data_IF_755827408160
#
_entry.id   IF_755827408160
#
_cell.length_a   1.000
_cell.length_b   1.000
_cell.length_c   1.000
_cell.angle_alpha   90.00
_cell.angle_beta   90.00
_cell.angle_gamma   90.00
#
_symmetry.space_group_name_H-M   'P 1'
#
loop_
_entity.id
_entity.type
_entity.pdbx_description
1 polymer ?
#
# COMPACT_ATOMS: atom_id res chain seq x y z
N UNK A 1 40.35 61.80 38.32
CA UNK A 1 41.46 60.44 38.73
C UNK A 1 40.21 59.24 39.13
N UNK A 2 39.91 58.40 38.22
CA UNK A 2 39.70 57.25 38.40
C UNK A 2 39.34 56.27 37.07
N UNK A 3 40.40 55.55 37.12
CA UNK A 3 40.72 54.55 35.54
C UNK A 3 39.89 53.79 34.92
N UNK A 4 39.62 53.77 33.63
CA UNK A 4 38.74 52.88 33.08
C UNK A 4 38.78 51.11 32.76
N UNK A 5 38.21 50.49 32.90
CA UNK A 5 38.05 49.13 32.94
C UNK A 5 38.51 48.64 31.43
N UNK A 6 39.61 47.57 31.68
CA UNK A 6 40.47 47.08 30.50
C UNK A 6 39.45 46.17 29.86
N UNK A 7 39.44 45.64 28.82
CA UNK A 7 38.73 44.49 28.14
C UNK A 7 39.00 42.85 28.47
N UNK A 8 38.69 41.92 28.92
CA UNK A 8 39.55 40.46 29.21
C UNK A 8 40.01 39.69 27.87
N UNK A 9 40.84 39.18 28.71
CA UNK A 9 41.58 38.87 27.33
C UNK A 9 41.38 37.28 26.79
N UNK A 10 42.18 37.23 25.83
CA UNK A 10 41.78 36.12 24.87
C UNK A 10 42.35 34.61 25.29
N UNK A 11 41.32 33.62 25.39
CA UNK A 11 42.21 32.34 25.85
C UNK A 11 42.51 31.85 24.93
N UNK A 12 43.86 30.75 25.07
CA UNK A 12 44.52 30.33 24.23
C UNK A 12 44.33 28.76 24.00
N UNK A 13 44.28 28.70 22.94
CA UNK A 13 44.13 26.96 22.25
C UNK A 13 44.63 26.21 22.98
N UNK A 14 43.86 24.83 22.96
CA UNK A 14 44.32 24.19 23.74
C UNK A 14 45.21 22.83 22.10
N UNK A 15 46.38 22.32 22.54
CA UNK A 15 46.86 21.68 21.57
C UNK A 15 46.03 19.90 21.67
N UNK A 16 45.68 19.19 20.75
CA UNK A 16 45.37 17.74 20.80
C UNK A 16 46.57 16.90 21.23
N UNK A 17 46.36 15.58 21.91
CA UNK A 17 47.52 14.79 22.16
C UNK A 17 47.56 13.96 20.89
N UNK A 18 49.39 13.60 20.95
CA UNK A 18 49.49 12.39 19.72
C UNK A 18 49.02 11.11 20.63
N UNK A 19 48.93 10.29 19.64
CA UNK A 19 48.59 8.80 19.62
C UNK A 19 50.28 7.97 20.79
N UNK A 20 49.84 6.53 20.78
CA UNK A 20 49.49 5.34 20.11
C UNK A 20 48.48 4.78 20.68
N UNK A 21 48.64 3.79 19.72
CA UNK A 21 48.89 2.30 19.16
C UNK A 21 48.04 1.48 18.73
N UNK A 22 48.27 1.18 17.58
CA UNK A 22 47.67 0.33 16.67
C UNK A 22 47.27 -0.77 17.46
N UNK A 23 46.40 -1.91 18.25
CA UNK A 23 46.32 -3.27 18.55
C UNK A 23 45.68 -3.66 17.11
N UNK A 24 45.98 -5.00 16.96
CA UNK A 24 46.34 -5.82 15.94
C UNK A 24 45.30 -7.10 15.81
N UNK A 25 44.80 -6.77 14.24
CA UNK A 25 43.73 -7.82 13.60
C UNK A 25 44.26 -9.70 14.44
N UNK A 26 43.47 -10.15 14.45
CA UNK A 26 43.57 -11.56 15.09
C UNK A 26 43.83 -12.48 13.33
N UNK A 27 44.86 -13.09 13.28
CA UNK A 27 45.26 -14.17 11.53
C UNK A 27 44.09 -14.95 11.41
N UNK A 28 43.89 -15.35 10.04
CA UNK A 28 43.30 -15.83 9.34
C UNK A 28 44.18 -17.39 9.54
N UNK A 29 43.29 -18.44 9.52
CA UNK A 29 44.31 -19.97 9.80
C UNK A 29 44.27 -20.42 8.23
N UNK A 30 45.79 -20.95 7.89
CA UNK A 30 46.08 -21.14 6.54
C UNK A 30 45.32 -22.29 6.03
N UNK A 31 45.44 -22.21 4.49
CA UNK A 31 44.68 -23.03 3.77
C UNK A 31 45.67 -24.46 3.64
N UNK A 32 45.38 -25.48 3.91
CA UNK A 32 45.43 -26.94 3.25
C UNK A 32 45.84 -27.08 2.02
N UNK A 33 47.03 -27.42 1.58
CA UNK A 33 47.10 -27.65 0.23
C UNK A 33 47.65 -29.10 0.35
N UNK A 34 46.06 -29.75 -0.52
CA UNK A 34 46.47 -30.92 -0.73
C UNK A 34 46.54 -31.50 -2.28
N UNK A 35 47.63 -32.39 -2.59
CA UNK A 35 48.25 -32.26 -3.88
C UNK A 35 47.38 -32.80 -5.55
N UNK A 36 47.56 -32.01 -6.25
CA UNK A 36 47.04 -32.57 -7.65
C UNK A 36 47.51 -33.99 -7.97
N UNK A 37 46.80 -34.39 -8.62
CA UNK A 37 47.12 -35.30 -9.74
C UNK A 37 45.67 -35.32 -10.66
N UNK A 38 45.94 -35.43 -11.92
CA UNK A 38 45.30 -34.95 -12.79
C UNK A 38 44.25 -35.83 -13.49
N UNK A 39 43.54 -35.88 -14.15
CA UNK A 39 42.71 -36.94 -15.21
C UNK A 39 41.69 -35.56 -15.78
N UNK A 40 42.24 -35.37 -17.48
CA UNK A 40 41.57 -34.44 -18.76
C UNK A 40 39.98 -35.36 -18.68
N UNK A 41 39.11 -34.11 -19.03
CA UNK A 41 37.80 -34.25 -20.25
C UNK A 41 37.63 -33.13 -20.24
N UNK A 42 36.99 -32.12 -21.33
CA UNK A 42 36.62 -31.44 -22.08
C UNK A 42 35.44 -30.96 -21.39
N UNK A 43 34.81 -30.00 -21.85
CA UNK A 43 33.28 -29.18 -21.46
C UNK A 43 31.75 -29.83 -21.74
N UNK A 44 30.72 -29.91 -20.95
CA UNK A 44 29.44 -29.91 -20.93
C UNK A 44 28.80 -29.27 -20.47
N UNK A 45 27.76 -28.31 -21.26
CA UNK A 45 26.65 -27.46 -20.76
C UNK A 45 26.06 -27.31 -18.83
N UNK A 46 25.96 -26.51 -18.58
CA UNK A 46 25.50 -26.03 -17.15
C UNK A 46 24.15 -26.84 -17.40
N UNK A 47 23.53 -27.46 -17.15
CA UNK A 47 22.20 -27.95 -16.88
C UNK A 47 21.50 -27.07 -15.73
N UNK A 48 20.13 -27.42 -15.52
CA UNK A 48 19.28 -25.55 -14.85
C UNK A 48 19.76 -26.17 -13.31
N UNK A 49 20.02 -25.25 -12.94
CA UNK A 49 19.75 -25.33 -11.30
C UNK A 49 18.17 -26.09 -11.01
N UNK A 50 18.31 -26.82 -9.56
CA UNK A 50 17.20 -26.98 -8.95
C UNK A 50 16.07 -26.27 -8.98
N UNK A 51 14.93 -26.53 -8.87
CA UNK A 51 13.67 -25.65 -8.67
C UNK A 51 13.64 -24.63 -7.89
N UNK A 52 13.75 -23.42 -7.31
CA UNK A 52 13.41 -22.88 -6.30
C UNK A 52 12.22 -22.53 -5.39
N UNK A 53 12.66 -23.40 -4.14
CA UNK A 53 11.82 -23.78 -3.48
C UNK A 53 10.76 -22.72 -3.22
N UNK A 54 9.55 -22.86 -3.77
CA UNK A 54 8.52 -22.17 -3.36
C UNK A 54 8.13 -22.25 -1.73
N UNK A 55 8.42 -20.88 -1.76
CA UNK A 55 7.91 -20.87 0.04
C UNK A 55 6.72 -20.97 0.44
N UNK A 56 6.18 -22.16 1.21
CA UNK A 56 4.61 -21.72 1.31
C UNK A 56 3.84 -21.29 1.23
N UNK A 57 3.15 -20.24 0.35
CA UNK A 57 1.62 -19.45 0.64
C UNK A 57 1.12 -19.67 2.19
N UNK A 58 1.04 -19.10 2.77
CA UNK A 58 -0.08 -19.49 4.25
C UNK A 58 -1.14 -19.72 3.13
N UNK A 59 -1.64 -21.29 3.46
CA UNK A 59 -3.10 -21.61 2.85
C UNK A 59 -3.67 -21.35 4.00
N UNK A 60 -5.40 -21.18 3.33
CA UNK A 60 -6.56 -20.53 4.04
C UNK A 60 -6.43 -21.54 4.99
N UNK A 61 -6.97 -21.22 6.03
CA UNK A 61 -7.32 -22.23 7.50
C UNK A 61 -8.17 -23.78 7.47
N UNK A 62 -6.82 -24.31 6.56
CA UNK A 62 -7.43 -25.59 6.31
C UNK A 62 -7.47 -26.56 8.10
N UNK A 63 -9.23 -27.13 7.72
CA UNK A 63 -9.76 -27.90 8.38
C UNK A 63 -8.20 -29.11 9.04
N UNK A 64 -8.38 -29.56 10.17
CA UNK A 64 -7.55 -30.49 10.36
C UNK A 64 -7.75 -31.91 10.04
N UNK A 65 -6.47 -32.71 9.69
CA UNK A 65 -6.76 -33.76 8.76
C UNK A 65 -7.68 -34.74 9.72
N UNK A 66 -8.85 -35.10 9.56
CA UNK A 66 -9.74 -36.03 10.08
C UNK A 66 -9.22 -37.54 9.97
N UNK A 67 -8.68 -38.31 10.98
CA UNK A 67 -8.36 -39.59 10.44
C UNK A 67 -9.64 -40.71 9.59
N UNK A 68 -8.86 -40.96 8.62
CA UNK A 68 -9.77 -41.89 7.62
C UNK A 68 -10.64 -42.73 9.13
N UNK A 69 -10.39 -43.36 9.64
CA UNK A 69 -11.18 -44.27 10.92
C UNK A 69 -12.22 -43.31 11.30
N UNK A 70 -12.50 -42.17 11.59
CA UNK A 70 -13.34 -41.46 12.12
C UNK A 70 -14.20 -40.93 10.75
N UNK A 71 -13.80 -41.03 9.51
CA UNK A 71 -15.07 -40.55 8.79
C UNK A 71 -16.47 -41.37 8.73
N UNK A 72 -17.84 -41.05 8.44
CA UNK A 72 -18.65 -41.41 8.62
C UNK A 72 -19.75 -41.59 9.71
N UNK A 73 -18.81 -40.85 10.94
CA UNK A 73 -18.97 -40.67 12.65
C UNK A 73 -20.03 -39.29 12.31
N UNK A 74 -21.35 -39.60 13.12
CA UNK A 74 -22.24 -38.05 13.05
C UNK A 74 -22.84 -37.80 14.31
N UNK A 75 -21.90 -36.60 14.40
CA UNK A 75 -22.30 -36.12 16.08
C UNK A 75 -23.40 -35.02 16.08
N UNK A 76 -24.35 -34.72 17.01
CA UNK A 76 -25.13 -33.90 17.19
C UNK A 76 -24.92 -33.08 18.34
N UNK A 77 -24.65 -31.56 17.85
CA UNK A 77 -23.99 -30.63 18.71
C UNK A 77 -25.10 -30.06 18.93
N UNK A 78 -25.64 -29.51 20.57
CA UNK A 78 -26.52 -28.52 20.56
C UNK A 78 -25.76 -27.70 21.80
N UNK A 79 -25.68 -26.27 21.89
CA UNK A 79 -24.99 -25.56 23.32
C UNK A 79 -26.17 -24.62 23.29
N UNK A 80 -26.69 -24.34 24.60
CA UNK A 80 -27.69 -23.17 24.73
C UNK A 80 -26.96 -22.37 25.48
N UNK A 81 -26.71 -20.81 25.22
CA UNK A 81 -25.67 -19.73 25.91
C UNK A 81 -24.47 -20.29 26.47
N UNK A 82 -23.81 -21.21 26.04
CA UNK A 82 -22.40 -22.27 25.92
C UNK A 82 -21.19 -20.99 26.10
N UNK A 83 -20.28 -21.13 26.91
CA UNK A 83 -19.31 -20.26 26.55
C UNK A 83 -18.94 -20.74 25.32
N UNK A 84 -17.70 -19.68 25.23
CA UNK A 84 -16.58 -20.28 23.60
C UNK A 84 -16.35 -21.40 23.78
N UNK A 85 -14.97 -21.07 24.84
CA UNK A 85 -14.61 -21.87 25.38
C UNK A 85 -15.08 -23.46 25.65
N UNK A 86 -15.98 -23.60 26.17
CA UNK A 86 -17.05 -25.13 25.61
C UNK A 86 -16.81 -25.25 24.65
N UNK A 87 -17.44 -24.66 23.82
CA UNK A 87 -17.56 -25.33 22.17
C UNK A 87 -16.24 -25.71 22.00
N UNK A 88 -14.82 -24.48 21.50
CA UNK A 88 -14.24 -24.96 20.84
C UNK A 88 -13.52 -26.40 21.94
N UNK A 89 -13.39 -26.51 23.01
CA UNK A 89 -12.96 -27.69 24.23
C UNK A 89 -13.46 -28.59 23.26
N UNK A 90 -14.91 -28.93 22.94
CA UNK A 90 -15.96 -30.01 22.94
C UNK A 90 -16.02 -30.18 21.34
N UNK A 91 -15.42 -29.17 20.27
CA UNK A 91 -14.82 -29.47 19.06
C UNK A 91 -13.61 -30.20 19.09
N UNK A 92 -12.25 -29.63 20.08
CA UNK A 92 -11.13 -30.41 20.28
C UNK A 92 -10.87 -31.73 20.72
N UNK A 93 -12.04 -32.35 21.42
CA UNK A 93 -12.35 -33.43 21.91
C UNK A 93 -13.22 -34.35 20.57
N UNK A 94 -14.38 -33.88 19.78
CA UNK A 94 -14.49 -34.84 18.78
C UNK A 94 -13.43 -35.07 17.94
N UNK A 95 -12.41 -33.87 17.24
CA UNK A 95 -11.83 -33.48 16.32
C UNK A 95 -10.08 -34.09 16.81
N UNK A 96 -9.90 -34.16 17.51
CA UNK A 96 -8.53 -34.33 18.63
C UNK A 96 -7.33 -33.30 17.75
N UNK A 97 -7.77 -31.99 17.93
CA UNK A 97 -6.77 -31.07 17.31
C UNK A 97 -6.45 -30.39 18.80
N UNK A 98 -5.23 -30.27 18.98
CA UNK A 98 -4.32 -29.22 20.28
C UNK A 98 -4.96 -27.52 19.97
N UNK A 99 -5.22 -27.15 20.75
CA UNK A 99 -5.97 -25.57 20.44
C UNK A 99 -5.15 -24.55 21.82
N UNK A 100 -4.67 -23.13 21.48
CA UNK A 100 -4.63 -22.09 22.57
C UNK A 100 -5.03 -21.10 22.14
N UNK A 101 -6.39 -20.76 23.57
CA UNK A 101 -7.13 -19.76 23.41
C UNK A 101 -6.40 -18.42 23.89
N UNK A 102 -6.66 -17.12 23.16
CA UNK A 102 -6.19 -15.78 23.21
C UNK A 102 -6.79 -15.34 24.82
N UNK A 103 -6.46 -14.35 25.92
CA UNK A 103 -7.23 -13.81 26.89
C UNK A 103 -8.70 -12.94 26.42
N UNK A 104 -8.40 -13.07 25.22
CA UNK A 104 -9.67 -11.70 24.72
C UNK A 104 -10.55 -12.38 24.51
N UNK A 105 -10.97 -13.73 23.73
CA UNK A 105 -11.67 -14.86 23.33
C UNK A 105 -12.46 -15.50 24.62
N UNK A 106 -13.77 -14.24 25.02
CA UNK A 106 -14.73 -14.77 25.56
C UNK A 106 -16.44 -14.06 24.84
N UNK A 107 -17.20 -15.03 25.23
CA UNK A 107 -18.50 -14.79 24.52
C UNK A 107 -19.02 -16.01 24.70
N UNK A 108 -20.63 -15.52 24.73
CA UNK A 108 -22.00 -17.06 25.11
C UNK A 108 -21.88 -17.02 23.41
N UNK A 109 -22.20 -18.29 23.34
CA UNK A 109 -22.35 -18.86 21.98
C UNK A 109 -24.13 -19.73 22.18
N UNK A 110 -25.20 -19.93 21.13
CA UNK A 110 -25.99 -20.40 20.88
C UNK A 110 -25.86 -21.39 19.71
N UNK A 111 -25.66 -22.49 19.74
CA UNK A 111 -26.10 -23.72 18.76
C UNK A 111 -26.53 -24.73 18.50
N UNK A 112 -27.78 -24.80 17.84
CA UNK A 112 -28.54 -25.84 17.65
C UNK A 112 -28.74 -26.05 16.44
N UNK A 113 -28.15 -27.20 16.44
CA UNK A 113 -28.28 -28.64 15.15
C UNK A 113 -29.61 -29.01 14.91
N UNK A 114 -30.39 -29.34 13.89
CA UNK A 114 -31.35 -29.92 13.36
C UNK A 114 -31.28 -31.44 13.21
N UNK A 115 -29.73 -31.49 12.74
CA UNK A 115 -29.34 -32.82 11.64
C UNK A 115 -27.97 -33.28 12.64
N UNK A 116 -28.16 -34.51 12.18
CA UNK A 116 -26.31 -35.45 11.93
C UNK A 116 -25.47 -34.67 11.32
N UNK A 117 -24.35 -34.29 11.80
CA UNK A 117 -22.98 -33.29 11.34
C UNK A 117 -22.27 -34.40 11.22
N UNK A 118 -21.59 -34.77 10.02
CA UNK A 118 -20.41 -35.45 9.86
C UNK A 118 -19.22 -35.20 10.15
N UNK A 119 -18.28 -35.61 10.84
CA UNK A 119 -17.58 -35.08 11.89
C UNK A 119 -16.29 -34.24 11.04
N UNK A 120 -15.91 -34.75 10.15
CA UNK A 120 -15.24 -33.54 9.08
C UNK A 120 -16.27 -32.18 8.77
N UNK A 121 -17.24 -32.27 9.14
CA UNK A 121 -17.88 -30.51 8.97
C UNK A 121 -17.86 -30.24 10.46
N UNK A 122 -17.61 -30.69 11.57
CA UNK A 122 -17.69 -30.13 12.78
C UNK A 122 -16.73 -28.92 12.80
N UNK A 123 -15.55 -29.07 12.30
CA UNK A 123 -14.76 -27.95 11.91
C UNK A 123 -15.16 -26.95 11.38
N UNK A 124 -15.52 -26.70 10.36
CA UNK A 124 -16.51 -25.70 9.72
C UNK A 124 -17.64 -25.01 10.35
N UNK A 125 -18.33 -25.78 10.70
CA UNK A 125 -19.42 -25.31 11.89
C UNK A 125 -18.85 -24.51 12.95
N UNK A 126 -17.64 -25.05 13.59
CA UNK A 126 -16.55 -24.07 14.88
C UNK A 126 -16.46 -23.11 14.46
N UNK A 127 -15.68 -23.26 12.38
CA UNK A 127 -15.38 -21.85 12.24
C UNK A 127 -16.38 -20.76 12.17
N UNK A 128 -17.56 -21.25 11.34
CA UNK A 128 -18.93 -20.47 11.04
C UNK A 128 -19.52 -19.92 13.04
N UNK A 129 -19.22 -20.48 13.71
CA UNK A 129 -19.71 -19.87 15.00
C UNK A 129 -18.85 -18.69 15.33
N UNK A 130 -16.98 -19.10 15.43
CA UNK A 130 -16.51 -18.15 15.70
C UNK A 130 -16.37 -17.19 14.50
N UNK A 131 -16.93 -17.22 13.59
CA UNK A 131 -17.12 -15.79 12.64
C UNK A 131 -18.05 -15.05 13.55
N UNK A 132 -19.39 -15.45 13.30
CA UNK A 132 -20.13 -14.54 14.16
C UNK A 132 -20.27 -14.11 15.48
N UNK A 133 -19.25 -14.63 16.20
CA UNK A 133 -18.42 -13.68 17.17
C UNK A 133 -17.39 -13.14 17.61
N UNK A 134 -17.17 -12.70 15.89
CA UNK A 134 -15.85 -12.21 15.44
C UNK A 134 -14.29 -12.66 15.55
N UNK A 135 -14.45 -13.96 16.02
CA UNK A 135 -13.10 -14.46 16.45
C UNK A 135 -12.78 -15.59 15.43
N UNK A 136 -11.68 -16.28 15.40
CA UNK A 136 -11.08 -17.51 14.18
C UNK A 136 -9.99 -18.09 14.86
N UNK A 137 -9.67 -19.24 13.59
CA UNK A 137 -8.85 -20.47 14.26
C UNK A 137 -7.63 -20.25 13.32
N UNK A 138 -6.53 -19.59 13.38
CA UNK A 138 -5.50 -19.65 12.70
C UNK A 138 -4.57 -21.49 12.90
N UNK A 139 -3.85 -21.33 12.07
CA UNK A 139 -3.31 -22.79 12.18
C UNK A 139 -1.75 -22.37 12.23
N UNK A 140 -1.24 -23.15 13.91
CA UNK A 140 0.22 -22.49 14.24
C UNK A 140 0.63 -23.77 14.16
N UNK A 141 1.93 -24.23 13.30
CA UNK A 141 2.41 -25.31 13.23
C UNK A 141 1.61 -26.47 13.69
N UNK A 142 1.29 -27.24 14.55
CA UNK A 142 0.71 -28.39 15.31
C UNK A 142 -0.50 -28.28 16.05
N UNK A 143 -1.24 -26.86 16.24
CA UNK A 143 -1.70 -26.26 17.33
C UNK A 143 -2.92 -24.97 16.80
N UNK A 144 -3.84 -24.93 16.61
CA UNK A 144 -4.85 -24.06 16.56
C UNK A 144 -4.92 -22.92 17.73
N UNK A 145 -4.34 -21.48 16.91
CA UNK A 145 -4.88 -20.79 17.73
C UNK A 145 -5.93 -20.10 17.69
N UNK A 146 -6.89 -19.78 18.68
CA UNK A 146 -8.20 -19.02 18.38
C UNK A 146 -7.81 -17.71 18.81
N UNK A 147 -7.86 -16.44 17.63
CA UNK A 147 -7.49 -15.06 18.08
C UNK A 147 -8.80 -14.32 17.38
N UNK A 148 -9.01 -13.01 17.83
CA UNK A 148 -10.24 -12.03 16.97
C UNK A 148 -9.66 -11.94 15.42
N UNK A 149 -10.50 -12.01 14.67
CA UNK A 149 -10.50 -11.44 13.29
C UNK A 149 -9.30 -10.34 13.31
N UNK A 150 -9.54 -9.21 13.66
CA UNK A 150 -8.13 -8.45 12.94
C UNK A 150 -7.25 -8.76 13.52
N UNK A 151 -7.01 -9.58 14.63
CA UNK A 151 -5.50 -10.31 14.74
C UNK A 151 -5.22 -10.98 14.26
N UNK A 152 -5.99 -12.22 13.38
CA UNK A 152 -5.71 -12.85 12.44
C UNK A 152 -5.57 -12.37 10.85
N UNK A 153 -6.00 -11.11 10.75
CA UNK A 153 -5.62 -10.27 9.71
C UNK A 153 -4.57 -9.79 9.19
N UNK A 154 -3.83 -9.49 11.07
CA UNK A 154 -2.49 -9.34 10.24
C UNK A 154 -1.07 -10.27 10.40
N UNK A 155 -1.59 -11.84 10.91
CA UNK A 155 -0.86 -12.71 11.43
C UNK A 155 -0.56 -13.68 10.30
N UNK A 156 -1.24 -13.77 9.04
CA UNK A 156 -0.96 -14.26 7.92
C UNK A 156 -1.27 -13.61 6.63
N UNK A 157 -0.78 -11.75 6.64
CA UNK A 157 -0.84 -11.35 5.36
C UNK A 157 0.50 -11.78 4.78
N UNK A 158 0.39 -11.62 3.00
CA UNK A 158 1.27 -11.19 2.60
C UNK A 158 1.94 -10.01 1.93
N UNK A 159 3.03 -9.38 2.97
CA UNK A 159 3.35 -8.09 2.84
C UNK A 159 4.54 -7.93 1.32
N UNK A 160 3.24 -6.91 0.20
CA UNK A 160 3.80 -6.24 -0.91
C UNK A 160 5.18 -4.77 -0.41
N UNK A 161 5.61 -4.43 -1.04
CA UNK A 161 6.39 -3.26 -1.28
C UNK A 161 6.82 -2.73 -2.56
N UNK A 162 6.05 -1.53 -2.55
CA UNK A 162 5.39 -0.29 -3.66
C UNK A 162 4.61 -0.09 -3.93
N UNK A 163 4.21 0.94 -4.89
CA UNK A 163 3.04 1.89 -5.08
C UNK A 163 2.53 1.27 -6.51
N UNK A 164 2.91 -0.24 -6.79
CA UNK A 164 1.88 -0.52 -7.85
C UNK A 164 1.00 -1.71 -7.58
N UNK A 165 -0.22 -2.03 -8.00
CA UNK A 165 -0.86 -3.45 -6.98
C UNK A 165 -0.37 -4.69 -8.06
N UNK A 166 -0.23 -5.85 -7.29
CA UNK A 166 0.16 -7.28 -8.14
C UNK A 166 -1.32 -7.41 -8.66
N UNK A 167 -1.19 -7.66 -10.33
CA UNK A 167 -2.62 -8.20 -10.89
C UNK A 167 -2.88 -9.24 -10.49
N UNK A 168 -1.75 -10.76 -10.32
CA UNK A 168 -1.91 -12.08 -10.22
C UNK A 168 -2.45 -12.20 -8.88
N UNK A 169 -3.00 -11.51 -8.04
CA UNK A 169 -4.07 -11.74 -6.85
C UNK A 169 -5.18 -11.67 -6.48
N UNK A 170 -6.01 -12.61 -6.09
CA UNK A 170 -6.91 -12.28 -5.95
C UNK A 170 -8.19 -11.05 -5.42
N UNK A 171 -9.00 -10.64 -5.80
CA UNK A 171 -9.82 -9.38 -5.46
C UNK A 171 -9.95 -9.28 -4.07
N UNK A 172 -10.07 -10.89 -3.56
CA UNK A 172 -10.78 -11.22 -1.73
C UNK A 172 -10.17 -11.21 -0.80
N UNK A 173 -8.52 -11.27 -1.58
CA UNK A 173 -7.27 -11.75 -0.27
C UNK A 173 -6.50 -9.96 0.34
N UNK A 174 -6.72 -10.49 1.71
CA UNK A 174 -6.10 -9.59 2.39
C UNK A 174 -4.77 -9.41 2.28
N UNK A 175 -4.13 -8.22 2.03
CA UNK A 175 -2.70 -8.02 1.15
C UNK A 175 -2.42 -6.37 2.22
N UNK A 176 -0.93 -6.44 2.64
CA UNK A 176 0.00 -5.69 3.14
C UNK A 176 0.59 -4.88 2.16
N UNK A 177 0.05 -3.48 1.90
CA UNK A 177 0.76 -2.68 1.07
C UNK A 177 1.36 -1.57 1.86
N UNK A 178 2.86 -1.56 1.30
CA UNK A 178 4.12 -0.42 1.30
C UNK A 178 3.94 0.47 0.35
N UNK A 179 3.46 1.90 0.60
CA UNK A 179 3.28 3.13 0.02
C UNK A 179 4.42 4.43 0.58
N UNK A 180 5.48 4.55 -0.33
CA UNK A 180 6.05 5.25 -0.01
C UNK A 180 5.49 7.01 -0.52
N UNK A 181 5.53 7.65 0.33
CA UNK A 181 5.00 9.51 0.21
C UNK A 181 6.28 10.25 -0.36
N UNK A 182 5.71 11.09 -1.64
CA UNK A 182 6.90 11.90 -1.82
C UNK A 182 6.68 13.65 -1.44
N UNK A 183 5.18 13.55 -1.27
CA UNK A 183 4.97 15.88 -1.67
C UNK A 183 4.33 15.68 -0.16
N UNK A 184 3.10 14.64 -0.20
CA UNK A 184 2.36 14.81 1.43
C UNK A 184 3.15 14.70 2.60
N UNK A 185 2.49 14.69 3.66
CA UNK A 185 2.37 14.28 5.19
C UNK A 185 1.60 13.48 5.37
N UNK A 186 2.49 11.94 5.40
CA UNK A 186 1.68 10.74 5.83
C UNK A 186 0.96 10.54 6.75
N UNK A 187 0.88 11.69 7.98
CA UNK A 187 -0.31 12.00 8.68
C UNK A 187 -1.06 12.47 8.37
N UNK A 188 -1.28 12.95 7.80
CA UNK A 188 -2.31 13.70 6.90
C UNK A 188 -3.32 12.81 5.29
N UNK A 189 -2.62 11.86 5.23
CA UNK A 189 -2.77 11.15 4.58
C UNK A 189 -3.63 9.98 5.23
N UNK A 190 -2.77 9.46 6.52
CA UNK A 190 -3.46 8.78 7.26
C UNK A 190 -4.95 8.89 7.52
N UNK A 191 -5.18 10.03 7.78
CA UNK A 191 -6.60 10.92 8.99
C UNK A 191 -7.27 10.82 7.29
N UNK A 192 -7.15 11.16 6.28
CA UNK A 192 -8.24 11.21 5.28
C UNK A 192 -8.47 9.40 4.41
N UNK A 193 -7.56 9.04 4.68
CA UNK A 193 -7.75 7.90 4.16
C UNK A 193 -8.31 6.55 5.41
N UNK A 194 -8.16 6.76 6.80
CA UNK A 194 -8.54 6.61 8.02
C UNK A 194 -10.37 5.74 7.36
N UNK A 195 -11.35 6.81 7.07
CA UNK A 195 -13.01 6.21 6.93
C UNK A 195 -12.76 5.48 5.58
N UNK A 196 -12.12 5.53 4.60
CA UNK A 196 -12.26 4.32 3.57
C UNK A 196 -11.77 3.18 3.41
N UNK A 197 -10.95 3.04 4.76
CA UNK A 197 -10.68 1.35 5.47
C UNK A 197 -11.61 0.54 5.82
N UNK A 198 -11.56 -0.83 5.61
CA UNK A 198 -12.31 -2.08 6.24
C UNK A 198 -12.22 -2.32 7.52
N UNK A 199 -13.45 -0.83 8.26
CA UNK A 199 -13.53 -1.17 9.77
C UNK A 199 -13.00 -2.75 10.48
N UNK A 200 -13.42 -3.90 9.60
CA UNK A 200 -13.24 -5.23 10.43
C UNK A 200 -11.64 -6.14 10.13
N UNK A 201 -11.26 -5.86 8.92
CA UNK A 201 -10.16 -6.41 8.30
C UNK A 201 -9.36 -5.40 7.75
N UNK A 202 -8.77 -4.05 7.41
CA UNK A 202 -8.14 -3.16 7.52
C UNK A 202 -7.58 -2.43 8.50
N UNK A 203 -6.27 -2.24 8.48
CA UNK A 203 -5.17 -1.31 9.20
C UNK A 203 -4.91 -0.20 8.56
N UNK A 204 -3.69 0.93 9.09
CA UNK A 204 -3.06 1.75 8.55
C UNK A 204 -2.15 2.22 9.87
N UNK A 205 -1.03 2.33 9.36
CA UNK A 205 0.42 2.63 10.17
C UNK A 205 0.84 3.77 9.27
N UNK A 206 1.16 4.64 9.65
CA UNK A 206 1.83 6.09 9.26
C UNK A 206 2.98 5.92 10.22
N UNK A 207 3.81 5.67 8.84
CA UNK A 207 5.52 6.32 9.69
C UNK A 207 6.36 7.46 9.07
N UNK A 208 6.63 8.24 10.22
CA UNK A 208 6.68 9.46 9.89
C UNK A 208 8.30 9.64 9.17
N UNK A 209 9.22 8.91 10.29
CA UNK A 209 10.54 9.20 9.69
C UNK A 209 11.14 9.02 8.22
N UNK A 210 10.23 8.03 7.74
CA UNK A 210 10.59 7.51 6.17
C UNK A 210 9.51 7.76 5.55
N UNK A 211 8.36 8.52 5.75
CA UNK A 211 7.88 8.75 4.86
C UNK A 211 6.83 7.81 4.11
N UNK A 212 6.79 6.56 4.74
CA UNK A 212 5.98 5.64 4.62
C UNK A 212 4.53 4.92 4.94
N UNK A 213 3.60 5.36 4.18
CA UNK A 213 2.06 4.49 5.04
C UNK A 213 2.20 2.95 4.34
N UNK A 214 1.62 2.24 5.50
CA UNK A 214 1.60 0.71 5.73
C UNK A 214 0.24 0.33 5.79
N UNK A 215 -0.31 -0.03 4.59
CA UNK A 215 -1.94 -0.44 4.52
C UNK A 215 -2.18 -1.65 4.72
N UNK A 216 -2.93 -1.96 5.50
CA UNK A 216 -3.06 -3.70 5.29
C UNK A 216 -5.01 -3.61 4.85
N UNK A 217 -5.24 -4.43 3.76
CA UNK A 217 -6.51 -3.96 3.45
C UNK A 217 -6.93 -5.40 2.57
N UNK A 218 -8.04 -6.02 2.07
CA UNK A 218 -8.87 -6.32 1.04
C UNK A 218 -7.99 -5.63 -0.27
N UNK A 219 -7.10 -6.70 -1.43
CA UNK A 219 -6.13 -5.79 -2.90
C UNK A 219 -7.24 -4.87 -3.25
N UNK A 220 -8.76 -5.05 -3.50
CA UNK A 220 -9.52 -4.73 -4.26
C UNK A 220 -9.78 -3.23 -3.86
N UNK A 221 -9.55 -2.63 -2.50
CA UNK A 221 -9.44 -1.58 -1.75
C UNK A 221 -8.28 -1.07 -1.75
N UNK A 222 -7.45 -1.69 -1.63
CA UNK A 222 -6.15 -1.31 -1.41
C UNK A 222 -5.77 -0.89 -3.14
N UNK A 223 -6.13 -1.06 -4.40
CA UNK A 223 -6.10 -0.70 -5.39
C UNK A 223 -6.78 0.34 -5.53
N UNK A 224 -7.74 0.83 -4.92
CA UNK A 224 -8.52 2.07 -4.54
C UNK A 224 -7.69 3.26 -4.12
N UNK A 225 -7.17 2.65 -2.65
CA UNK A 225 -6.73 3.60 -1.77
C UNK A 225 -5.51 4.07 -2.76
N UNK A 226 -4.58 3.28 -3.16
CA UNK A 226 -3.86 3.49 -4.10
C UNK A 226 -4.30 4.68 -5.34
N UNK A 227 -4.84 4.73 -5.61
CA UNK A 227 -5.39 5.85 -6.90
C UNK A 227 -5.44 7.00 -6.33
N UNK A 228 -6.65 6.98 -5.15
CA UNK A 228 -6.67 7.93 -4.68
C UNK A 228 -5.29 8.98 -3.61
N UNK A 229 -4.48 7.88 -3.11
CA UNK A 229 -3.18 8.65 -2.45
C UNK A 229 -2.34 9.37 -3.84
N UNK A 230 -2.42 8.39 -5.45
CA UNK A 230 -1.56 9.06 -6.32
C UNK A 230 -2.31 10.53 -6.47
N UNK A 231 -3.72 10.55 -6.68
CA UNK A 231 -4.59 11.62 -6.97
C UNK A 231 -3.63 13.18 -5.87
N UNK A 232 -3.45 12.35 -4.55
CA UNK A 232 -3.38 13.92 -3.35
C UNK A 232 -1.67 14.06 -3.54
N UNK A 233 -0.72 13.16 -3.47
CA UNK A 233 0.32 12.85 -3.35
C UNK A 233 0.88 13.18 -4.79
N UNK A 234 0.68 15.03 -5.25
CA UNK A 234 0.86 15.35 -6.35
C UNK A 234 2.12 16.40 -5.61
N UNK A 235 3.10 16.88 -6.50
CA UNK A 235 3.33 18.39 -6.07
C UNK A 235 2.17 19.47 -6.27
N UNK A 236 1.86 19.76 -5.19
CA UNK A 236 1.59 21.31 -4.94
C UNK A 236 2.43 22.37 -5.52
N UNK A 237 2.26 23.03 -6.41
CA UNK A 237 2.66 24.20 -6.86
C UNK A 237 3.33 24.97 -5.50
N UNK A 238 3.81 25.01 -5.38
CA UNK A 238 4.93 25.77 -4.12
C UNK A 238 4.62 27.06 -4.89
N UNK A 239 4.12 28.02 -3.61
CA UNK A 239 3.96 29.45 -3.58
C UNK A 239 5.31 29.78 -4.12
N UNK A 240 5.43 30.25 -5.34
CA UNK A 240 6.66 30.27 -5.82
C UNK A 240 7.72 32.06 -5.64
N UNK A 241 8.50 32.06 -4.72
CA UNK A 241 8.64 33.52 -4.19
C UNK A 241 9.32 34.23 -5.29
N UNK A 242 8.82 34.78 -6.04
CA UNK A 242 9.82 35.50 -7.05
C UNK A 242 10.17 36.90 -6.49
N UNK A 243 11.17 37.12 -6.62
CA UNK A 243 11.66 38.46 -5.90
C UNK A 243 11.60 39.53 -7.06
N UNK A 244 11.03 40.87 -7.11
CA UNK A 244 10.96 41.82 -8.17
C UNK A 244 11.38 43.25 -7.69
N UNK A 245 12.85 43.49 -8.48
CA UNK A 245 13.12 44.95 -7.94
C UNK A 245 12.44 46.07 -8.44
N UNK A 246 12.23 46.99 -7.55
CA UNK A 246 11.13 48.08 -7.88
C UNK A 246 12.12 49.17 -8.16
N UNK A 247 12.03 49.80 -9.31
CA UNK A 247 13.00 50.82 -9.99
C UNK A 247 12.68 52.02 -9.83
N UNK A 248 11.08 52.37 -9.24
CA UNK A 248 10.29 53.81 -9.73
C UNK A 248 9.04 53.85 -8.54
N UNK A 249 9.33 52.97 -7.91
CA UNK A 249 7.95 52.54 -6.21
C UNK A 249 8.87 52.55 -5.33
N UNK A 250 8.01 52.57 -4.01
CA UNK A 250 8.36 52.26 -2.82
C UNK A 250 7.54 50.99 -3.06
N UNK A 251 8.23 49.84 -1.60
CA UNK A 251 7.90 48.59 -1.86
C UNK A 251 6.76 48.48 -0.96
N UNK A 252 6.62 49.30 -0.02
CA UNK A 252 5.71 49.73 1.18
C UNK A 252 4.22 49.93 0.75
N UNK A 253 4.33 50.55 -0.03
CA UNK A 253 2.73 51.62 -0.78
C UNK A 253 2.70 50.27 -2.11
N UNK A 254 3.47 49.71 -2.47
CA UNK A 254 2.79 49.18 -3.75
C UNK A 254 2.19 47.47 -2.81
N UNK A 255 3.05 47.26 -1.70
CA UNK A 255 2.47 46.00 -1.30
C UNK A 255 1.40 46.38 -0.37
N UNK A 256 1.21 47.35 -0.06
CA UNK A 256 -0.44 48.01 0.61
C UNK A 256 -1.34 47.22 -0.61
N UNK A 257 -1.19 48.42 -1.54
CA UNK A 257 -2.31 48.40 -3.18
C UNK A 257 -2.55 46.85 -3.42
N UNK A 258 -1.56 46.05 -3.88
CA UNK A 258 -1.54 44.26 -4.24
C UNK A 258 -2.37 43.42 -2.91
N UNK A 259 -2.33 44.22 -1.74
CA UNK A 259 -2.94 43.44 -0.60
C UNK A 259 -4.38 44.04 -0.30
N UNK A 260 -4.84 44.97 -0.91
CA UNK A 260 -6.10 45.53 -0.84
C UNK A 260 -6.94 45.15 -2.27
N UNK A 261 -5.63 44.90 -2.94
CA UNK A 261 -6.65 44.26 -4.45
C UNK A 261 -6.93 42.53 -3.99
N UNK A 262 -6.06 42.09 -3.47
CA UNK A 262 -6.02 41.02 -3.57
C UNK A 262 -7.08 40.12 -2.35
N UNK A 263 -7.37 41.10 -1.40
CA UNK A 263 -8.35 41.04 0.05
C UNK A 263 -9.70 41.26 -0.97
N UNK A 264 -9.37 42.37 -1.98
CA UNK A 264 -11.17 42.25 -2.84
C UNK A 264 -11.49 41.69 -3.30
N UNK A 265 -10.55 40.59 -3.72
CA UNK A 265 -11.24 39.06 -4.53
C UNK A 265 -11.68 39.47 -6.03
N UNK A 266 -10.75 40.79 -6.55
CA UNK A 266 -10.87 41.08 -7.93
C UNK A 266 -9.25 39.82 -8.81
N UNK A 267 -8.73 39.54 -8.45
CA UNK A 267 -8.16 38.57 -9.05
C UNK A 267 -8.20 37.06 -8.05
N UNK A 268 -8.86 36.35 -8.91
CA UNK A 268 -8.54 34.78 -8.54
C UNK A 268 -6.92 34.41 -9.02
N UNK A 269 -6.63 34.24 -7.98
CA UNK A 269 -4.80 33.20 -8.88
C UNK A 269 -5.83 31.81 -9.62
N UNK A 270 -5.54 31.84 -10.93
CA UNK A 270 -5.67 30.72 -11.52
C UNK A 270 -6.66 30.61 -12.60
N UNK A 271 -6.73 31.99 -13.58
CA UNK A 271 -7.86 31.92 -14.63
C UNK A 271 -6.69 32.70 -15.89
N UNK A 272 -5.65 31.71 -16.24
CA UNK A 272 -4.96 32.52 -17.47
C UNK A 272 -6.00 32.17 -18.56
N UNK A 273 -6.71 33.25 -18.94
CA UNK A 273 -7.28 33.88 -20.19
C UNK A 273 -6.53 33.30 -21.32
N UNK A 274 -6.27 32.78 -21.70
CA UNK A 274 -5.29 32.62 -23.33
C UNK A 274 -6.64 32.00 -24.26
N UNK A 275 -7.78 32.77 -24.18
CA UNK A 275 -8.53 32.56 -25.51
C UNK A 275 -7.99 32.78 -27.13
N UNK A 276 -7.54 31.72 -27.51
CA UNK A 276 -7.41 31.97 -29.02
C UNK A 276 -7.97 32.76 -29.49
N UNK A 277 -7.54 33.67 -30.18
CA UNK A 277 -8.16 34.70 -31.07
C UNK A 277 -9.15 34.55 -31.96
N UNK A 278 -10.24 34.64 -32.04
CA UNK A 278 -11.46 34.19 -33.69
C UNK A 278 -10.54 34.27 -34.94
N UNK A 279 -10.01 32.98 -35.53
CA UNK A 279 -9.48 33.16 -36.77
C UNK A 279 -10.67 33.75 -38.12
N UNK A 280 -9.89 34.59 -38.88
CA UNK A 280 -10.73 35.71 -39.90
C UNK A 280 -10.96 34.18 -41.10
N UNK A 281 -12.53 34.03 -41.01
CA UNK A 281 -12.97 32.98 -41.96
C UNK A 281 -12.25 33.27 -43.39
N UNK A 282 -12.73 31.93 -44.04
CA UNK A 282 -11.93 31.75 -45.30
C UNK A 282 -12.63 32.47 -46.09
N UNK A 283 -12.24 33.31 -47.17
CA UNK A 283 -12.25 34.03 -48.55
C UNK A 283 -12.70 32.79 -49.36
N UNK A 284 -13.87 32.80 -49.53
CA UNK A 284 -14.77 31.92 -50.79
C UNK A 284 -13.98 32.84 -51.88
N UNK A 285 -14.05 31.58 -52.78
CA UNK A 285 -13.57 32.05 -54.35
C UNK A 285 -14.55 32.71 -54.84
N UNK A 286 -14.01 33.21 -56.11
CA UNK A 286 -14.80 34.12 -56.95
C UNK A 286 -16.03 33.27 -57.69
N UNK A 287 -17.01 33.05 -57.91
CA UNK A 287 -17.62 32.47 -58.65
C UNK A 287 -17.19 33.27 -60.19
N UNK A 288 -17.11 32.70 -60.84
CA UNK A 288 -16.85 33.01 -62.61
C UNK A 288 -18.00 33.49 -63.09
N UNK A 289 -17.76 34.71 -64.22
CA UNK A 289 -19.16 34.85 -64.96
C UNK A 289 -20.01 33.93 -65.70
N UNK A 290 -21.67 34.32 -65.99
CA UNK A 290 -22.23 33.48 -66.39
C UNK A 290 -22.09 33.77 -67.79
N UNK A 291 -21.35 33.10 -68.54
CA UNK A 291 -21.60 33.16 -69.96
C UNK A 291 -22.80 33.42 -70.59
N UNK A 292 -23.01 33.88 -71.81
CA UNK A 292 -24.37 34.10 -72.59
C UNK A 292 -25.17 33.08 -73.30
N UNK A 293 -26.56 33.31 -73.29
CA UNK A 293 -27.59 31.92 -73.81
C UNK A 293 -27.00 31.41 -74.91
N UNK A 294 -27.68 29.88 -75.45
CA UNK A 294 -27.20 29.37 -76.51
C UNK A 294 -28.24 29.60 -77.53
N UNK A 295 -27.34 30.16 -78.68
CA UNK A 295 -27.86 30.94 -79.68
C UNK A 295 -28.39 29.11 -80.69
N UNK A 296 -29.83 28.85 -81.05
CA UNK A 296 -30.29 27.94 -81.42
C UNK A 296 -29.69 28.12 -82.73
N UNK A 297 -29.21 26.82 -83.42
CA UNK A 297 -28.17 26.96 -84.69
C UNK A 297 -29.72 26.31 -86.05
N UNK A 298 -29.72 27.36 -86.71
CA UNK A 298 -30.69 27.17 -87.65
C UNK A 298 -29.69 26.16 -88.46
N UNK A 299 -30.77 25.16 -88.29
CA UNK A 299 -30.66 23.96 -89.96
C UNK A 299 -31.96 24.62 -90.95
N UNK A 300 -31.73 24.79 -91.78
CA UNK A 300 -32.16 24.58 -93.21
C UNK A 300 -33.27 23.91 -93.33
N UNK A 301 -34.67 23.34 -93.84
CA UNK A 301 -34.94 23.16 -95.51
C UNK A 301 -35.82 21.57 -95.26
N UNK A 302 -37.32 22.80 -95.73
CA UNK A 302 -38.33 21.64 -96.46
C UNK A 302 -39.91 22.77 -95.65
N UNK A 303 -40.12 23.48 -97.06
CA UNK A 303 -40.36 23.21 -98.20
C UNK A 303 -41.04 24.48 -98.79
#
# INVERSE_FOLDING_TARGET
>A
MRPLPAPPAAAPLTPPPAGPVFESRPPLPPASLGPRAGTTEAPGAPAPGPPAERRPTPAPPIAPPVPAAQRGRFVVLNFDNADVETVVHAASEILGFNYVLAPDVRGKVTVQTSGRIPQEDVFNLLLAILEVHGFTAVRSENLYKIVRLPDAATRGVPTIVGTAPDPARAPEEVITQIVPVHYTSVNDLRTLLQPLISQQRGSVIAHRETNVLIITDIASNIRRLLDIVRLIDVQVALEETQIIPLQYADAGDLAQILNQLFASGRLRPGAGACAPAPEPAPRRPRRPPRGAPPESRRRSGRR
#
